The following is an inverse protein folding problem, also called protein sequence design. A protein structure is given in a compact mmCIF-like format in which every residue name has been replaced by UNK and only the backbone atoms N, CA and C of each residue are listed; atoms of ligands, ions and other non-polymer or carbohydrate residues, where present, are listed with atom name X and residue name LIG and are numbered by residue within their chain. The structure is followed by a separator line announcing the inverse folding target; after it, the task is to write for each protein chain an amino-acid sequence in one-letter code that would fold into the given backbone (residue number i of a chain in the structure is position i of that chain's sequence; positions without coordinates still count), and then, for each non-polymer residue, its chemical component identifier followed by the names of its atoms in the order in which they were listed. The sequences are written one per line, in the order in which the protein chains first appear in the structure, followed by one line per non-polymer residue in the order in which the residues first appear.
data_IF_395980615404
#
_entry.id   IF_395980615404
#
_cell.length_a   1.000
_cell.length_b   1.000
_cell.length_c   1.000
_cell.angle_alpha   90.00
_cell.angle_beta   90.00
_cell.angle_gamma   90.00
#
_symmetry.space_group_name_H-M   'P 1'
#
loop_
_entity.id
_entity.type
_entity.pdbx_description
1 polymer ?
#
# COMPACT_ATOMS: atom_id res chain seq x y z
N UNK A 1 -33.22 -20.99 -11.09
CA UNK A 1 -31.99 -21.04 -10.51
C UNK A 1 -31.35 -19.79 -9.60
N UNK A 2 -31.67 -19.85 -8.45
CA UNK A 2 -31.51 -18.63 -7.62
C UNK A 2 -30.01 -18.60 -7.27
N UNK A 3 -29.97 -17.44 -7.72
CA UNK A 3 -28.44 -16.58 -7.54
C UNK A 3 -28.55 -16.83 -5.92
N UNK A 4 -27.88 -17.84 -5.22
CA UNK A 4 -27.66 -17.58 -4.06
C UNK A 4 -26.37 -16.39 -3.60
N UNK A 5 -26.81 -14.97 -2.94
CA UNK A 5 -26.00 -14.49 -2.65
C UNK A 5 -25.01 -14.65 -1.25
N UNK A 6 -24.02 -14.61 -1.90
CA UNK A 6 -22.33 -15.18 -0.97
C UNK A 6 -22.71 -14.15 0.03
N UNK A 7 -22.58 -14.45 1.36
CA UNK A 7 -22.38 -13.59 2.60
C UNK A 7 -21.01 -12.89 2.65
N UNK A 8 -21.14 -11.90 3.32
CA UNK A 8 -20.24 -10.65 4.05
C UNK A 8 -18.79 -11.59 4.31
N UNK A 9 -17.57 -10.76 3.87
CA UNK A 9 -16.09 -11.05 4.59
C UNK A 9 -15.93 -12.36 4.18
N UNK A 10 -15.60 -12.82 3.75
CA UNK A 10 -14.13 -14.11 3.52
C UNK A 10 -13.47 -13.62 3.83
N UNK A 11 -12.81 -13.29 4.74
CA UNK A 11 -11.04 -12.99 5.34
C UNK A 11 -10.06 -14.48 4.72
N UNK A 12 -10.45 -14.69 3.84
CA UNK A 12 -9.69 -15.79 2.68
C UNK A 12 -8.33 -15.62 2.99
N UNK A 13 -7.57 -16.14 4.38
CA UNK A 13 -5.99 -16.63 4.18
C UNK A 13 -5.65 -17.38 3.13
N UNK A 14 -4.91 -16.40 1.80
CA UNK A 14 -4.39 -17.41 0.80
C UNK A 14 -3.04 -17.67 1.04
N UNK A 15 -2.47 -18.84 1.53
CA UNK A 15 -1.18 -19.51 1.65
C UNK A 15 -0.72 -19.49 0.23
N UNK A 16 0.69 -18.75 0.52
CA UNK A 16 1.40 -18.42 -1.09
C UNK A 16 2.55 -17.52 -0.97
N UNK A 17 3.31 -17.19 -2.01
CA UNK A 17 4.19 -16.07 -1.71
C UNK A 17 2.68 -15.08 -1.97
N UNK A 18 3.02 -14.00 -1.37
CA UNK A 18 1.69 -12.60 -1.35
C UNK A 18 1.91 -12.50 -2.70
N UNK A 19 0.57 -12.28 -3.45
CA UNK A 19 0.59 -12.22 -5.06
C UNK A 19 1.07 -10.46 -5.04
N UNK A 20 1.04 -9.83 -3.80
CA UNK A 20 1.25 -8.70 -3.91
C UNK A 20 2.70 -8.27 -3.94
N UNK A 21 3.92 -9.29 -4.06
CA UNK A 21 5.48 -9.35 -3.38
C UNK A 21 6.17 -9.80 -4.55
N UNK A 22 5.73 -9.36 -5.96
CA UNK A 22 6.08 -10.16 -7.14
C UNK A 22 7.03 -8.71 -8.03
N UNK A 23 6.88 -8.01 -7.52
CA UNK A 23 7.60 -6.62 -8.34
C UNK A 23 8.75 -6.10 -7.28
N UNK A 24 9.55 -5.97 -7.88
CA UNK A 24 11.28 -5.61 -7.27
C UNK A 24 10.91 -4.01 -7.81
N UNK A 25 10.80 -3.15 -7.14
CA UNK A 25 10.86 -1.61 -7.35
C UNK A 25 13.15 -0.83 -7.01
N UNK A 26 12.95 -0.21 -7.87
CA UNK A 26 13.88 0.98 -6.91
C UNK A 26 13.41 1.42 -5.98
N UNK A 27 14.12 1.69 -5.01
CA UNK A 27 13.14 2.12 -3.32
C UNK A 27 12.74 4.06 -4.14
N UNK A 28 13.59 5.02 -4.94
CA UNK A 28 13.10 6.07 -5.67
C UNK A 28 11.73 5.30 -6.24
N UNK A 29 11.92 4.78 -7.32
CA UNK A 29 10.77 4.67 -8.11
C UNK A 29 9.89 4.48 -6.99
N UNK A 30 9.40 3.46 -5.96
CA UNK A 30 8.42 3.60 -4.73
C UNK A 30 8.23 4.60 -4.48
N UNK A 31 9.07 5.78 -3.61
CA UNK A 31 8.80 6.97 -3.47
C UNK A 31 8.33 8.10 -4.34
N UNK A 32 8.50 8.26 -5.35
CA UNK A 32 7.59 8.93 -6.29
C UNK A 32 6.40 8.39 -6.30
N UNK A 33 6.20 6.79 -6.81
CA UNK A 33 4.58 6.80 -6.68
C UNK A 33 4.21 6.30 -5.49
N UNK A 34 4.57 6.38 -3.86
CA UNK A 34 3.72 6.88 -3.03
C UNK A 34 3.09 8.58 -2.86
N UNK A 35 4.55 9.28 -3.28
CA UNK A 35 4.61 10.64 -3.07
C UNK A 35 3.05 10.95 -3.90
N UNK A 36 3.12 10.64 -5.41
CA UNK A 36 2.03 10.87 -6.30
C UNK A 36 0.34 10.72 -6.21
N UNK A 37 0.51 9.08 -5.14
CA UNK A 37 -0.38 8.98 -4.28
C UNK A 37 -1.43 9.40 -3.12
N UNK A 38 -0.37 10.12 -2.66
CA UNK A 38 -0.57 10.96 -1.20
C UNK A 38 -1.05 12.43 -2.07
N UNK A 39 -0.61 13.25 -2.56
CA UNK A 39 -0.70 14.45 -3.52
C UNK A 39 -2.12 13.79 -3.97
N UNK A 40 -2.24 13.39 -4.74
CA UNK A 40 -3.83 13.20 -5.41
C UNK A 40 -5.05 12.80 -4.40
N UNK A 41 -4.83 12.14 -3.61
CA UNK A 41 -5.69 11.86 -2.26
C UNK A 41 -5.93 13.04 -1.28
N UNK A 42 -4.47 14.06 -0.98
CA UNK A 42 -3.91 14.52 0.10
C UNK A 42 -3.51 14.36 1.25
N UNK A 43 -4.06 13.06 1.45
CA UNK A 43 -3.93 12.13 2.87
C UNK A 43 -4.29 10.42 2.61
N UNK A 44 -3.70 10.13 3.02
CA UNK A 44 -3.88 8.36 2.79
C UNK A 44 -2.90 7.69 3.89
N UNK A 45 -3.86 6.56 4.64
CA UNK A 45 -3.38 5.61 5.32
C UNK A 45 -2.22 4.40 4.74
N UNK A 46 -1.37 3.86 5.42
CA UNK A 46 -0.83 2.74 5.62
C UNK A 46 -1.26 1.82 4.47
N UNK A 47 -2.48 1.00 5.03
CA UNK A 47 -2.99 0.07 4.58
C UNK A 47 -3.56 0.51 2.69
N UNK A 48 -4.13 1.50 3.03
CA UNK A 48 -4.42 2.13 1.65
C UNK A 48 -3.12 2.15 0.51
N UNK A 49 -2.59 2.95 0.86
CA UNK A 49 -0.68 2.25 0.27
C UNK A 49 -0.06 1.35 -0.30
N UNK A 50 -0.13 0.31 0.49
CA UNK A 50 0.14 -0.94 0.96
C UNK A 50 -0.79 -1.90 -0.66
N UNK A 51 -1.92 -1.76 -0.29
CA UNK A 51 -2.88 -2.56 -1.11
C UNK A 51 -2.99 -1.74 -2.80
N UNK A 52 -2.07 -0.54 -2.89
CA UNK A 52 -1.89 -0.03 -4.07
C UNK A 52 -0.85 -0.40 -4.65
N UNK A 53 0.59 -0.58 -3.81
CA UNK A 53 1.54 -0.37 -4.40
C UNK A 53 2.34 -2.01 -4.46
N UNK A 54 1.71 -3.03 -4.77
CA UNK A 54 2.23 -4.30 -4.97
C UNK A 54 3.80 -4.30 -4.63
N UNK A 55 3.99 -4.37 -3.24
CA UNK A 55 5.31 -4.32 -2.50
C UNK A 55 5.02 -4.61 -1.18
N UNK A 56 6.18 -5.24 -0.57
CA UNK A 56 6.43 -5.62 0.93
C UNK A 56 5.71 -4.56 1.77
N UNK A 57 5.35 -4.77 2.51
CA UNK A 57 5.32 -3.84 3.83
C UNK A 57 6.04 -3.16 4.25
N UNK A 58 7.12 -3.46 4.56
CA UNK A 58 8.80 -3.07 4.88
C UNK A 58 9.16 -2.37 3.96
N UNK A 59 8.95 -2.40 2.51
CA UNK A 59 9.14 -1.73 1.29
C UNK A 59 8.49 -0.16 1.29
N UNK A 60 7.38 -0.35 1.41
CA UNK A 60 6.43 1.06 1.95
C UNK A 60 7.11 1.61 3.11
N UNK A 61 7.26 1.00 4.13
CA UNK A 61 7.18 1.62 5.48
C UNK A 61 8.77 2.55 5.00
N UNK A 62 10.12 1.92 4.48
CA UNK A 62 11.13 2.56 4.43
C UNK A 62 11.15 3.45 3.32
N UNK A 63 9.98 3.45 2.46
CA UNK A 63 10.06 4.58 1.73
C UNK A 63 9.18 5.80 1.98
N UNK A 64 8.47 5.63 2.89
CA UNK A 64 7.54 6.61 3.65
C UNK A 64 8.70 7.24 4.72
N UNK A 65 9.42 6.82 5.11
CA UNK A 65 10.64 6.96 6.10
C UNK A 65 11.47 8.33 5.89
N UNK A 66 11.79 7.53 4.62
CA UNK A 66 12.79 8.58 3.62
C UNK A 66 11.78 10.04 3.31
N UNK A 67 10.75 10.11 2.36
CA UNK A 67 10.06 10.78 2.07
C UNK A 67 10.05 11.69 3.61
N UNK A 68 9.44 10.82 4.36
CA UNK A 68 9.58 12.32 6.10
C UNK A 68 10.96 12.90 5.84
N UNK A 69 11.81 11.88 6.51
CA UNK A 69 12.89 12.47 6.24
C UNK A 69 13.44 13.61 5.18
N UNK A 70 12.96 14.03 3.77
CA UNK A 70 13.06 14.45 2.86
C UNK A 70 12.04 15.57 3.19
N UNK A 71 11.20 15.50 4.03
CA UNK A 71 10.45 16.59 4.26
C UNK A 71 9.37 16.87 3.61
N UNK A 72 9.21 15.65 2.85
CA UNK A 72 8.46 15.54 1.73
C UNK A 72 6.35 15.47 1.56
N UNK A 73 6.83 14.62 3.08
CA UNK A 73 5.10 14.37 3.95
C UNK A 73 5.52 14.35 5.18
N UNK A 74 4.34 14.23 6.01
CA UNK A 74 4.24 14.36 7.18
C UNK A 74 3.17 13.02 7.75
N UNK A 75 3.90 12.27 8.91
CA UNK A 75 2.73 11.33 9.51
C UNK A 75 2.38 12.12 10.57
N UNK A 76 0.61 11.77 10.59
CA UNK A 76 -0.63 12.44 11.61
C UNK A 76 -0.89 10.72 11.60
N UNK A 77 -1.23 11.13 13.56
CA UNK A 77 -1.99 10.37 14.10
C UNK A 77 -3.01 10.93 14.02
N UNK A 78 -4.13 10.26 13.59
CA UNK A 78 -5.73 10.20 13.44
C UNK A 78 -5.87 10.43 15.18
#
# INVERSE_FOLDING_TARGET
MAMEELPEEYDRIVVGPHLGLVKRKKIEELEEELLQKIRASGEASLSKLWLASNCHLWEIAYALRRLKEKGLIEERTA
#
